data_IF_337102294071
#
_entry.id   IF_337102294071
#
_cell.length_a   1.000
_cell.length_b   1.000
_cell.length_c   1.000
_cell.angle_alpha   90.00
_cell.angle_beta   90.00
_cell.angle_gamma   90.00
#
_symmetry.space_group_name_H-M   'P 1'
#
loop_
_entity.id
_entity.type
_entity.pdbx_description
1 polymer ?
#
# COMPACT_ATOMS: atom_id res chain seq x y z
N UNK A 1 12.83 4.10 -16.65
CA UNK A 1 11.98 2.94 -16.54
C UNK A 1 11.36 2.18 -15.91
N UNK A 2 9.60 2.14 -15.20
CA UNK A 2 9.60 1.10 -14.29
C UNK A 2 9.64 -0.29 -15.54
N UNK A 3 9.92 -1.47 -15.02
CA UNK A 3 9.82 -2.56 -15.61
C UNK A 3 9.15 -3.34 -14.84
N UNK A 4 8.44 -4.30 -14.75
CA UNK A 4 8.12 -5.36 -13.85
C UNK A 4 8.68 -6.04 -13.20
N UNK A 5 9.13 -6.41 -13.46
CA UNK A 5 10.12 -7.22 -13.31
C UNK A 5 11.14 -6.91 -12.36
N UNK A 6 11.24 -5.71 -12.02
CA UNK A 6 12.63 -4.77 -11.51
C UNK A 6 11.64 -4.32 -9.92
N UNK A 7 10.32 -4.37 -9.98
CA UNK A 7 9.48 -4.23 -9.02
C UNK A 7 9.65 -4.96 -7.78
N UNK A 8 10.03 -4.37 -6.86
CA UNK A 8 10.25 -5.08 -5.54
C UNK A 8 9.10 -5.82 -4.54
N UNK A 9 8.49 -7.31 -4.85
CA UNK A 9 7.56 -7.37 -3.96
C UNK A 9 7.61 -7.65 -2.66
N UNK A 10 6.70 -7.40 -1.86
CA UNK A 10 6.85 -7.94 -0.60
C UNK A 10 5.59 -8.56 0.00
N UNK A 11 5.97 -9.46 0.86
CA UNK A 11 4.85 -10.56 1.43
C UNK A 11 4.27 -10.01 2.66
N UNK A 12 3.23 -10.39 3.24
CA UNK A 12 2.20 -9.80 3.92
C UNK A 12 3.06 -10.12 5.20
N UNK A 13 3.87 -10.85 5.33
CA UNK A 13 4.94 -10.99 6.56
C UNK A 13 5.59 -9.45 6.75
N UNK A 14 6.36 -9.21 5.21
CA UNK A 14 7.22 -7.98 5.31
C UNK A 14 6.31 -6.54 5.67
N UNK A 15 5.13 -6.79 5.43
CA UNK A 15 3.59 -5.61 5.49
C UNK A 15 3.93 -5.86 7.44
N UNK A 16 3.41 -6.48 7.61
CA UNK A 16 3.52 -6.27 9.42
C UNK A 16 4.86 -6.33 9.69
N UNK A 17 5.68 -6.40 9.20
CA UNK A 17 7.19 -5.72 10.04
C UNK A 17 7.53 -4.58 9.68
N UNK A 18 6.92 -4.04 8.50
CA UNK A 18 7.05 -2.75 8.09
C UNK A 18 6.57 -1.69 9.24
N UNK A 19 4.77 -2.05 9.34
CA UNK A 19 4.15 -1.32 10.35
C UNK A 19 4.76 -0.63 11.22
N UNK A 20 5.87 -1.84 12.00
CA UNK A 20 6.81 -1.22 13.19
C UNK A 20 7.96 -0.84 12.95
N UNK A 21 8.01 -0.15 11.57
CA UNK A 21 9.31 -0.43 11.38
C UNK A 21 9.62 1.28 11.07
N UNK A 22 8.60 2.07 10.83
CA UNK A 22 8.66 3.49 10.51
C UNK A 22 9.31 3.52 9.31
N UNK A 23 8.56 2.59 8.11
CA UNK A 23 8.06 2.64 6.82
C UNK A 23 7.19 4.22 6.39
N UNK A 24 7.01 4.84 5.54
CA UNK A 24 5.86 5.11 4.70
C UNK A 24 5.65 4.25 3.70
N UNK A 25 4.24 3.99 4.20
CA UNK A 25 2.86 3.50 3.63
C UNK A 25 1.70 3.82 2.86
N UNK A 26 2.19 3.86 1.63
CA UNK A 26 0.85 4.81 0.89
C UNK A 26 -0.12 3.87 0.25
N UNK A 27 -1.08 4.32 0.28
CA UNK A 27 -2.24 3.50 -0.76
C UNK A 27 -2.96 3.92 -2.03
N UNK A 28 -2.73 3.38 -2.99
CA UNK A 28 -4.11 3.89 -4.04
C UNK A 28 -5.66 3.59 -3.95
N UNK A 29 -6.21 3.43 -3.03
CA UNK A 29 -7.27 3.17 -3.24
C UNK A 29 -8.03 4.41 -3.66
N UNK A 30 -9.10 4.49 -4.30
CA UNK A 30 -10.22 5.31 -4.18
C UNK A 30 -10.47 6.07 -2.85
N UNK A 31 -10.95 7.20 -2.87
CA UNK A 31 -11.94 8.23 -1.51
C UNK A 31 -12.35 7.42 -0.81
N UNK A 32 -14.01 6.60 -1.24
CA UNK A 32 -14.77 5.74 -0.93
C UNK A 32 -13.90 4.38 0.07
N UNK A 33 -12.70 4.53 -0.14
CA UNK A 33 -11.99 3.26 0.62
C UNK A 33 -11.17 3.73 1.59
N UNK A 34 -11.02 4.77 1.75
CA UNK A 34 -9.92 5.39 2.60
C UNK A 34 -10.22 5.47 4.07
N UNK A 35 -11.53 4.85 4.61
CA UNK A 35 -11.96 4.78 5.93
C UNK A 35 -11.56 3.32 6.09
N UNK A 36 -11.20 2.48 5.36
CA UNK A 36 -10.47 1.36 6.36
C UNK A 36 -8.63 1.39 5.38
N UNK A 37 -7.91 1.27 6.24
CA UNK A 37 -6.21 1.35 5.56
C UNK A 37 -5.99 0.32 6.61
N UNK A 38 -4.83 -0.02 5.96
CA UNK A 38 -3.32 -0.56 7.05
C UNK A 38 -3.08 0.17 7.72
N UNK A 39 -3.18 0.07 9.14
CA UNK A 39 -2.49 0.64 10.35
C UNK A 39 -1.27 1.28 9.76
N UNK A 40 -1.22 2.50 10.27
CA UNK A 40 -0.15 3.34 9.76
C UNK A 40 -0.09 3.91 8.29
N UNK A 41 -1.00 3.90 7.14
CA UNK A 41 -0.96 3.74 5.92
C UNK A 41 -1.38 5.07 6.20
N UNK A 42 -0.43 6.05 4.97
CA UNK A 42 -0.85 7.48 5.32
C UNK A 42 -2.07 7.54 4.51
N UNK A 43 -3.01 8.77 4.66
CA UNK A 43 -4.62 9.05 3.69
C UNK A 43 -3.82 9.36 2.62
N UNK A 44 -5.09 9.06 1.85
CA UNK A 44 -4.87 9.95 0.68
C UNK A 44 -5.05 11.59 0.53
N UNK A 45 -5.71 12.49 1.56
CA UNK A 45 -5.08 13.68 1.75
C UNK A 45 -3.86 14.09 2.18
N UNK A 46 -3.20 13.34 2.81
CA UNK A 46 -2.07 13.56 3.44
C UNK A 46 -0.44 13.59 2.07
N UNK A 47 -0.54 12.44 1.45
CA UNK A 47 0.40 11.75 0.41
C UNK A 47 0.76 12.60 0.19
N UNK A 48 0.56 13.72 -0.83
CA UNK A 48 0.95 14.80 -1.48
C UNK A 48 2.32 15.89 -0.59
N UNK A 49 1.53 16.30 0.34
CA UNK A 49 2.44 17.10 1.57
C UNK A 49 3.34 16.24 1.76
N UNK A 50 3.30 15.13 2.49
CA UNK A 50 4.24 14.56 3.11
C UNK A 50 5.10 13.79 2.30
N UNK A 51 5.15 13.46 0.21
CA UNK A 51 5.71 13.06 -0.83
C UNK A 51 6.78 14.51 -0.77
N UNK A 52 6.25 15.69 -1.04
CA UNK A 52 6.96 16.71 -1.13
C UNK A 52 7.49 17.21 0.04
N UNK A 53 7.77 16.71 0.86
CA UNK A 53 8.44 17.36 1.95
C UNK A 53 10.28 16.34 1.88
N UNK A 54 9.70 14.55 1.62
CA UNK A 54 10.62 13.72 1.62
C UNK A 54 11.41 14.13 0.01
N UNK A 55 11.09 15.03 -1.00
CA UNK A 55 11.40 15.29 -2.13
C UNK A 55 12.63 16.29 -1.54
N UNK A 56 12.87 16.78 -0.95
CA UNK A 56 13.30 17.88 -0.76
C UNK A 56 14.47 17.67 0.44
N UNK A 57 13.89 16.91 1.42
CA UNK A 57 14.31 16.04 2.50
C UNK A 57 15.17 15.14 2.69
N UNK A 58 14.23 14.06 1.87
CA UNK A 58 15.01 12.85 2.73
C UNK A 58 14.06 11.87 1.47
N UNK A 59 15.42 11.15 0.32
CA UNK A 59 14.97 10.68 -0.47
C UNK A 59 15.23 9.17 -0.39
N UNK A 60 16.24 8.85 0.55
CA UNK A 60 16.27 7.48 0.79
C UNK A 60 15.36 6.98 1.66
N UNK A 61 14.22 7.81 1.93
CA UNK A 61 13.05 7.23 3.01
C UNK A 61 12.83 5.73 2.36
N UNK A 62 12.45 4.75 3.37
CA UNK A 62 11.67 3.21 2.46
C UNK A 62 10.25 3.56 2.70
N UNK A 63 9.80 3.22 1.65
CA UNK A 63 8.51 3.11 0.92
C UNK A 63 7.75 2.05 0.66
N UNK A 64 6.79 1.95 0.85
CA UNK A 64 5.73 0.49 0.72
C UNK A 64 4.37 1.49 -0.02
N UNK A 65 4.08 0.51 -1.18
CA UNK A 65 2.80 1.07 -1.97
C UNK A 65 1.79 -0.58 -2.02
N UNK A 66 0.77 -0.47 -1.43
CA UNK A 66 -0.57 -1.48 -1.99
C UNK A 66 -1.38 -0.44 -2.45
N UNK A 67 -2.39 -1.61 -3.22
CA UNK A 67 -3.59 -0.80 -3.66
C UNK A 67 -4.43 -2.03 -3.01
N UNK A 68 -5.94 -2.25 -3.93
CA UNK A 68 -7.08 -2.92 -3.33
C UNK A 68 -6.49 -4.03 -3.21
N UNK A 69 -5.91 -4.55 -4.70
CA UNK A 69 -5.68 -6.13 -5.17
C UNK A 69 -5.25 -6.49 -5.99
N UNK A 70 -4.18 -7.41 -5.92
CA UNK A 70 -3.04 -7.90 -7.05
C UNK A 70 -3.29 -7.47 -8.41
N UNK A 71 -4.67 -6.64 -9.02
CA UNK A 71 -4.96 -6.52 -10.03
C UNK A 71 -5.30 -5.13 -9.89
N UNK A 72 -4.57 -3.93 -9.12
CA UNK A 72 -4.66 -2.98 -9.08
C UNK A 72 -3.89 -2.12 -9.70
N UNK A 73 -4.08 -1.81 -11.21
CA UNK A 73 -2.95 -0.54 -11.93
C UNK A 73 -2.43 0.15 -11.52
N UNK A 74 -3.17 0.72 -10.46
CA UNK A 74 -2.58 2.61 -10.25
C UNK A 74 -1.40 2.20 -9.30
N UNK A 75 -0.92 0.77 -8.76
CA UNK A 75 0.18 0.99 -7.80
C UNK A 75 1.03 0.71 -8.95
N UNK A 76 1.14 0.39 -9.89
CA UNK A 76 2.09 0.26 -10.62
C UNK A 76 2.57 1.82 -11.04
N UNK A 77 1.87 2.46 -11.41
CA UNK A 77 1.85 3.85 -11.80
C UNK A 77 2.51 4.51 -10.64
N UNK A 78 2.06 4.44 -9.33
CA UNK A 78 2.45 4.91 -8.28
C UNK A 78 4.05 4.91 -7.80
N UNK A 79 4.82 3.32 -8.06
CA UNK A 79 5.51 3.13 -8.19
C UNK A 79 6.48 3.73 -9.26
N UNK A 80 6.36 3.95 -10.08
CA UNK A 80 6.91 4.36 -11.26
C UNK A 80 7.23 6.49 -11.17
N UNK A 81 5.51 6.69 -10.31
CA UNK A 81 5.69 8.28 -10.18
C UNK A 81 7.19 8.81 -9.47
N UNK A 82 6.80 7.70 -8.23
CA UNK A 82 7.64 7.73 -6.66
C UNK A 82 9.05 7.80 -7.06
N UNK A 83 9.22 6.70 -8.39
CA UNK A 83 11.12 6.41 -8.48
C UNK A 83 11.26 7.23 -9.53
N UNK A 84 10.31 8.45 -9.98
CA UNK A 84 10.77 9.60 -11.07
C UNK A 84 10.83 10.92 -10.19
N UNK A 85 10.59 10.28 -9.44
CA UNK A 85 10.91 11.67 -8.22
C UNK A 85 12.50 11.34 -7.42
N UNK A 86 12.88 10.52 -7.76
CA UNK A 86 13.89 9.89 -7.23
C UNK A 86 14.44 8.96 -6.04
N UNK A 87 12.74 8.84 -5.43
CA UNK A 87 12.87 7.81 -4.66
C UNK A 87 13.66 6.09 -4.93
N UNK A 88 14.37 5.29 -4.30
CA UNK A 88 14.95 4.29 -4.85
C UNK A 88 14.63 2.86 -3.69
N UNK A 89 14.21 3.39 -2.79
CA UNK A 89 14.23 2.17 -1.61
C UNK A 89 12.36 2.23 -1.32
N UNK A 90 11.93 1.60 -2.40
CA UNK A 90 10.33 1.42 -2.83
C UNK A 90 9.76 -0.15 -2.85
N UNK A 91 8.92 -0.80 -2.10
CA UNK A 91 8.65 -1.86 -2.59
C UNK A 91 7.37 -1.75 -2.15
N UNK A 92 6.68 -2.76 -3.15
CA UNK A 92 5.12 -2.96 -3.46
C UNK A 92 4.73 -4.32 -2.54
N UNK A 93 3.70 -4.13 -1.79
CA UNK A 93 2.47 -5.20 -1.26
C UNK A 93 1.15 -5.79 -2.39
N UNK A 94 1.71 -6.58 -3.26
CA UNK A 94 0.84 -6.93 -3.97
C UNK A 94 -0.03 -7.35 -3.86
N UNK A 95 -0.54 -8.09 -2.32
CA UNK A 95 -2.10 -8.66 -1.92
C UNK A 95 -2.42 -7.53 -1.65
N UNK A 96 -2.29 -6.28 -1.40
CA UNK A 96 -3.45 -5.51 -0.90
C UNK A 96 -4.10 -5.37 -0.16
N UNK A 97 -5.39 -4.53 -0.16
CA UNK A 97 -5.88 -4.89 1.34
C UNK A 97 -6.86 -6.02 0.96
N UNK A 98 -7.77 -6.62 -0.39
CA UNK A 98 -8.12 -7.70 -0.28
C UNK A 98 -7.70 -9.16 0.17
N UNK A 99 -5.98 -9.26 -0.08
CA UNK A 99 -5.81 -9.96 0.55
C UNK A 99 -5.37 -9.83 2.54
N UNK A 100 -4.86 -8.58 2.96
CA UNK A 100 -5.11 -8.23 4.30
C UNK A 100 -6.21 -8.64 4.62
N UNK A 101 -7.08 -7.83 4.41
CA UNK A 101 -8.68 -8.21 5.15
C UNK A 101 -8.76 -9.68 5.03
N UNK A 102 -8.83 -10.84 4.28
CA UNK A 102 -9.18 -12.10 4.42
C UNK A 102 -8.20 -12.90 5.23
N UNK A 103 -6.94 -12.05 5.32
CA UNK A 103 -6.07 -12.78 6.81
C UNK A 103 -6.89 -12.38 8.10
N UNK A 104 -6.93 -11.14 7.99
CA UNK A 104 -7.42 -10.68 9.29
C UNK A 104 -8.83 -10.86 9.62
N UNK A 105 -9.52 -11.73 8.70
CA UNK A 105 -10.44 -12.46 8.98
C UNK A 105 -10.59 -13.72 9.61
N UNK A 106 -9.32 -14.53 9.19
CA UNK A 106 -9.10 -15.70 9.76
C UNK A 106 -8.05 -15.64 10.73
N UNK A 107 -6.79 -14.91 11.08
CA UNK A 107 -5.87 -14.68 12.01
C UNK A 107 -6.58 -13.76 12.88
N UNK A 108 -7.47 -12.66 12.51
CA UNK A 108 -7.86 -11.43 13.76
C UNK A 108 -6.87 -10.16 13.57
N UNK A 109 -7.24 -8.68 14.23
CA UNK A 109 -6.57 -8.00 13.98
C UNK A 109 -5.75 -7.51 15.22
N UNK A 110 -5.46 -8.48 15.50
CA UNK A 110 -3.98 -8.38 15.89
C UNK A 110 -2.45 -8.61 15.36
N UNK A 111 -2.84 -9.48 14.38
CA UNK A 111 -1.56 -9.62 13.22
C UNK A 111 -1.89 -8.55 12.51
N UNK A 112 -3.10 -8.54 12.04
CA UNK A 112 -3.14 -7.85 10.70
C UNK A 112 -4.16 -6.41 11.06
N UNK A 113 -3.32 -5.65 11.31
CA UNK A 113 -4.37 -4.33 12.29
C UNK A 113 -4.99 -3.28 11.12
N UNK A 114 -5.91 -2.98 10.87
CA UNK A 114 -6.27 -1.81 10.36
C UNK A 114 -7.27 -0.74 11.16
N UNK A 115 -7.18 0.28 10.19
CA UNK A 115 -7.48 1.99 10.88
C UNK A 115 -9.20 1.91 11.51
N UNK A 116 -10.04 0.91 11.06
CA UNK A 116 -11.21 0.43 11.14
C UNK A 116 -11.68 -1.07 11.16
N UNK A 117 -12.86 -1.41 10.75
CA UNK A 117 -13.04 -2.35 11.11
C UNK A 117 -14.18 -2.71 9.44
N UNK A 118 -13.43 -3.59 8.43
CA UNK A 118 -14.42 -3.71 7.29
C UNK A 118 -14.98 -5.04 6.97
N UNK A 119 -16.11 -5.65 7.42
CA UNK A 119 -16.74 -6.51 7.30
C UNK A 119 -16.83 -7.35 5.82
N UNK A 120 -17.16 -6.26 4.92
CA UNK A 120 -17.26 -6.56 3.53
C UNK A 120 -16.41 -6.53 2.47
N UNK A 121 -15.74 -7.47 2.72
CA UNK A 121 -14.15 -7.73 2.13
C UNK A 121 -14.45 -7.75 0.40
N UNK A 122 -15.37 -8.47 0.02
CA UNK A 122 -15.77 -8.25 -1.62
C UNK A 122 -15.79 -7.11 -1.83
N UNK A 123 -15.66 -5.81 -1.04
CA UNK A 123 -15.02 -3.95 -2.02
C UNK A 123 -14.20 -4.12 -2.35
N UNK A 124 -12.91 -5.13 -2.33
CA UNK A 124 -11.78 -5.24 -2.40
C UNK A 124 -11.34 -6.08 -3.69
N UNK A 125 -12.51 -7.25 -4.02
CA UNK A 125 -11.88 -7.96 -5.13
C UNK A 125 -11.64 -7.41 -6.70
N UNK A 126 -11.10 -8.12 -7.55
CA UNK A 126 -10.77 -8.03 -8.64
C UNK A 126 -11.95 -7.58 -9.49
N UNK A 127 -11.95 -6.90 -10.45
CA UNK A 127 -13.23 -6.89 -11.45
C UNK A 127 -13.24 -8.08 -12.54
N UNK A 128 -14.51 -8.78 -12.56
CA UNK A 128 -14.96 -9.31 -13.30
C UNK A 128 -14.37 -9.01 -14.84
N UNK A 129 -14.18 -9.96 -15.56
CA UNK A 129 -13.65 -10.03 -16.93
C UNK A 129 -14.86 -11.12 -17.73
N UNK A 130 -15.30 -12.08 -17.29
CA UNK A 130 -15.63 -13.35 -18.29
C UNK A 130 -16.96 -13.07 -18.03
#
# INVERSE_FOLDING_TARGET
MGNLQSIRKISFEDMQHAIDDNYIIINTMPKELQHCLIVNTISADMEESIINQLINNCKNKKIIIYGKNTNDEKVIKKYNQLFSFGFKDIHVYLGGMFEWLLLQDIYGTEEFPTTSIEKDILKYKATRIL
#
